data_IF_799919209983
#
_entry.id   IF_799919209983
#
_cell.length_a   1.000
_cell.length_b   1.000
_cell.length_c   1.000
_cell.angle_alpha   90.00
_cell.angle_beta   90.00
_cell.angle_gamma   90.00
#
_symmetry.space_group_name_H-M   'P 1'
#
loop_
_entity.id
_entity.type
_entity.pdbx_description
1 polymer ?
#
# COMPACT_ATOMS: atom_id res chain seq x y z
N UNK A 1 22.88 13.38 0.44
CA UNK A 1 23.95 13.22 0.46
C UNK A 1 23.83 11.57 0.74
N UNK A 2 23.15 10.67 0.10
CA UNK A 2 22.80 9.84 -0.65
C UNK A 2 22.91 9.32 -2.01
N UNK A 3 22.85 10.73 -2.89
CA UNK A 3 22.65 10.85 -4.36
C UNK A 3 24.09 11.60 -4.51
N UNK A 4 24.99 12.18 -3.69
CA UNK A 4 26.26 12.41 -4.55
C UNK A 4 27.23 11.07 -4.19
N UNK A 5 26.82 10.53 -2.94
CA UNK A 5 27.63 9.01 -3.21
C UNK A 5 27.20 8.37 -4.52
N UNK A 6 26.00 8.15 -4.66
CA UNK A 6 25.52 7.29 -5.48
C UNK A 6 26.17 7.27 -6.88
N UNK A 7 26.02 8.81 -7.48
CA UNK A 7 26.59 9.51 -8.71
C UNK A 7 28.02 9.29 -8.62
N UNK A 8 28.66 9.39 -7.51
CA UNK A 8 30.08 9.21 -7.40
C UNK A 8 30.07 7.10 -8.37
N UNK A 9 29.49 6.31 -7.45
CA UNK A 9 29.72 5.18 -7.44
C UNK A 9 29.87 4.47 -9.01
N UNK A 10 28.76 5.12 -10.03
CA UNK A 10 28.12 4.71 -10.91
C UNK A 10 29.30 5.71 -12.29
N UNK A 11 29.78 6.31 -11.85
CA UNK A 11 31.50 6.84 -12.55
C UNK A 11 32.09 5.67 -12.88
N UNK A 12 32.28 4.81 -11.64
CA UNK A 12 33.12 3.36 -11.70
C UNK A 12 32.90 2.01 -11.85
N UNK A 13 31.42 1.41 -12.12
CA UNK A 13 30.29 0.86 -12.39
C UNK A 13 29.41 0.78 -13.35
N UNK A 14 29.51 -0.12 -14.51
CA UNK A 14 28.75 -0.05 -15.30
C UNK A 14 27.32 -0.08 -14.75
N UNK A 15 26.20 0.90 -15.17
CA UNK A 15 24.59 0.63 -14.92
C UNK A 15 24.29 -1.07 -14.97
N UNK A 16 24.58 -2.03 -15.45
CA UNK A 16 24.93 -3.00 -15.46
C UNK A 16 25.28 -4.19 -13.91
N UNK A 17 25.42 -3.50 -13.47
CA UNK A 17 26.35 -4.05 -11.60
C UNK A 17 25.44 -3.41 -11.14
N UNK A 18 24.76 -4.57 -10.34
CA UNK A 18 23.30 -4.84 -9.27
C UNK A 18 24.42 -4.13 -8.18
N UNK A 19 23.91 -3.20 -7.59
CA UNK A 19 24.04 -2.60 -6.10
C UNK A 19 22.93 -2.65 -5.21
N UNK A 20 23.53 -2.05 -4.18
CA UNK A 20 22.15 -2.00 -3.28
C UNK A 20 21.37 -1.04 -3.86
N UNK A 21 21.59 0.21 -4.64
CA UNK A 21 20.90 1.48 -4.52
C UNK A 21 20.25 0.96 -6.00
N UNK A 22 20.65 0.39 -7.32
CA UNK A 22 19.82 0.19 -8.42
C UNK A 22 19.22 -1.25 -8.64
N UNK A 23 19.73 -2.52 -7.23
CA UNK A 23 18.99 -3.52 -7.51
C UNK A 23 17.17 -3.27 -6.84
N UNK A 24 16.35 -3.96 -7.72
CA UNK A 24 15.11 -3.71 -7.27
C UNK A 24 14.27 -4.33 -5.85
N UNK A 25 13.83 -3.65 -5.11
CA UNK A 25 13.06 -4.25 -3.66
C UNK A 25 13.27 -5.64 -3.95
N UNK A 26 13.53 -6.12 -2.51
CA UNK A 26 13.98 -7.67 -1.92
C UNK A 26 11.97 -8.34 -2.29
N UNK A 27 11.27 -7.35 -2.62
CA UNK A 27 9.98 -7.77 -2.30
C UNK A 27 9.21 -7.22 -3.72
N UNK A 28 10.07 -7.10 -4.82
CA UNK A 28 9.72 -6.51 -6.08
C UNK A 28 10.26 -7.64 -7.13
N UNK A 29 9.34 -8.80 -7.54
CA UNK A 29 9.45 -9.50 -8.41
C UNK A 29 10.13 -9.29 -9.93
N UNK A 30 10.42 -8.27 -9.85
CA UNK A 30 10.78 -7.60 -11.14
C UNK A 30 9.77 -8.50 -12.54
N UNK A 31 8.30 -8.39 -12.26
CA UNK A 31 6.90 -8.56 -12.95
C UNK A 31 6.55 -7.67 -12.84
N UNK A 32 6.27 -7.09 -14.36
CA UNK A 32 5.06 -5.80 -14.85
C UNK A 32 4.07 -6.46 -14.71
N UNK A 33 3.10 -5.87 -14.28
CA UNK A 33 1.61 -6.38 -14.29
C UNK A 33 0.98 -5.29 -14.49
N UNK A 34 0.03 -5.18 -16.40
CA UNK A 34 -0.58 -4.45 -16.72
C UNK A 34 -1.99 -3.68 -15.17
N UNK A 35 -1.79 -2.31 -15.28
CA UNK A 35 -1.96 -1.55 -14.37
C UNK A 35 -3.75 -2.12 -14.46
N UNK A 36 -4.42 -2.09 -15.61
CA UNK A 36 -5.81 -2.72 -15.73
C UNK A 36 -6.51 -1.57 -14.71
N UNK A 37 -6.27 -0.49 -14.11
CA UNK A 37 -7.05 0.80 -13.00
C UNK A 37 -6.62 -0.15 -11.64
N UNK A 38 -6.24 -1.04 -11.37
CA UNK A 38 -5.17 -1.16 -9.89
C UNK A 38 -4.97 0.16 -9.38
N UNK A 39 -4.59 0.31 -7.95
CA UNK A 39 -3.53 0.91 -7.39
C UNK A 39 -2.45 0.54 -7.86
N UNK A 40 -1.12 1.34 -7.82
CA UNK A 40 0.50 1.57 -7.88
C UNK A 40 1.00 0.42 -7.34
N UNK A 41 0.45 0.45 -5.99
CA UNK A 41 0.98 -0.64 -5.12
C UNK A 41 0.71 -2.21 -5.20
N UNK A 42 -0.39 -2.26 -6.76
CA UNK A 42 -0.85 -3.71 -6.81
C UNK A 42 -0.37 -4.21 -8.66
N UNK A 43 0.68 -3.01 -8.93
CA UNK A 43 1.68 -2.96 -10.48
C UNK A 43 2.51 -4.00 -10.20
N UNK A 44 3.20 -4.38 -9.23
CA UNK A 44 4.06 -5.51 -9.06
C UNK A 44 3.61 -6.67 -8.22
N UNK A 45 3.87 -7.80 -8.77
CA UNK A 45 3.97 -9.22 -8.05
C UNK A 45 4.63 -8.99 -7.05
N UNK A 46 4.39 -9.20 -5.60
CA UNK A 46 5.11 -9.11 -4.43
C UNK A 46 5.61 -10.97 -4.82
N UNK A 47 7.38 -10.23 -3.89
CA UNK A 47 7.98 -11.88 -3.53
C UNK A 47 7.30 -12.18 -2.02
N UNK A 48 7.00 -13.30 -1.96
CA UNK A 48 6.90 -13.94 -0.57
C UNK A 48 7.55 -13.63 0.45
N UNK A 49 7.91 -13.76 1.63
CA UNK A 49 8.99 -13.55 2.51
C UNK A 49 9.28 -14.92 3.11
N UNK A 50 10.51 -15.67 3.08
CA UNK A 50 10.90 -16.70 3.97
C UNK A 50 10.29 -18.27 2.82
N UNK A 51 10.42 -18.88 3.22
CA UNK A 51 9.81 -20.34 2.91
C UNK A 51 8.62 -21.02 3.26
N UNK A 52 8.10 -21.33 2.07
CA UNK A 52 6.42 -21.25 2.07
C UNK A 52 5.64 -22.21 2.83
N UNK A 53 6.91 -22.96 3.37
CA UNK A 53 6.29 -24.19 4.49
C UNK A 53 5.14 -23.67 5.90
N UNK A 54 5.74 -22.31 6.06
CA UNK A 54 5.17 -22.01 7.29
C UNK A 54 3.68 -20.81 6.93
N UNK A 55 3.48 -20.65 5.48
CA UNK A 55 2.16 -20.18 5.14
C UNK A 55 0.74 -20.50 5.96
N UNK A 56 0.17 -19.56 6.95
CA UNK A 56 -1.02 -20.05 7.30
C UNK A 56 -2.09 -19.15 6.51
N UNK A 57 -3.60 -19.11 6.83
CA UNK A 57 -4.73 -18.25 6.17
C UNK A 57 -4.82 -17.55 7.08
N UNK A 58 -5.01 -16.22 6.89
CA UNK A 58 -5.50 -15.25 7.92
C UNK A 58 -7.10 -15.52 8.10
N UNK A 59 -7.34 -14.90 9.52
CA UNK A 59 -8.56 -15.02 9.88
C UNK A 59 -9.19 -13.51 9.18
N UNK A 60 -10.88 -13.44 9.17
CA UNK A 60 -11.27 -12.40 8.50
C UNK A 60 -10.98 -11.01 9.14
N UNK A 61 -10.59 -11.30 10.34
CA UNK A 61 -10.42 -9.48 11.14
C UNK A 61 -9.17 -9.81 10.56
N UNK A 62 -8.24 -10.38 10.95
CA UNK A 62 -6.95 -9.96 10.26
C UNK A 62 -6.95 -9.75 9.00
N UNK A 63 -7.60 -10.29 8.28
CA UNK A 63 -7.47 -9.88 6.81
C UNK A 63 -8.27 -8.41 6.21
N UNK A 64 -8.99 -8.28 6.80
CA UNK A 64 -9.95 -6.83 7.10
C UNK A 64 -8.69 -5.93 7.75
N UNK A 65 -8.06 -6.30 8.80
CA UNK A 65 -7.21 -5.06 9.36
C UNK A 65 -5.98 -5.12 8.30
N UNK A 66 -5.10 -5.99 7.62
CA UNK A 66 -4.33 -6.39 6.66
C UNK A 66 -4.90 -5.25 5.55
N UNK A 67 -6.35 -5.25 5.17
CA UNK A 67 -6.74 -4.54 3.61
C UNK A 67 -7.01 -3.05 4.11
N UNK A 68 -7.28 -2.64 5.48
CA UNK A 68 -7.24 -1.77 5.99
C UNK A 68 -5.90 -0.54 5.86
N UNK A 69 -5.00 -1.25 6.35
CA UNK A 69 -3.84 -0.88 6.76
C UNK A 69 -2.96 -0.84 5.29
N UNK A 70 -3.28 -1.63 4.01
CA UNK A 70 -2.61 -1.01 2.54
C UNK A 70 -3.77 -0.09 2.43
N UNK A 71 -4.46 0.08 2.45
CA UNK A 71 -5.75 1.09 1.97
C UNK A 71 -5.15 2.60 2.84
N UNK A 72 -5.05 2.46 4.18
CA UNK A 72 -4.95 3.85 4.55
C UNK A 72 -3.75 4.43 4.18
N UNK A 73 -2.50 3.29 4.06
CA UNK A 73 -1.24 3.96 3.61
C UNK A 73 -0.88 3.99 2.04
N UNK A 74 -2.03 4.08 1.02
CA UNK A 74 -1.72 4.20 -0.33
C UNK A 74 -2.26 5.40 -0.37
N UNK A 75 -0.98 6.36 -1.36
CA UNK A 75 -1.63 8.09 -1.64
C UNK A 75 -2.99 7.90 -2.08
N UNK A 76 -2.81 6.82 -3.37
CA UNK A 76 -3.87 7.01 -4.20
C UNK A 76 -5.05 7.11 -3.72
N UNK A 77 -5.45 6.56 -2.29
CA UNK A 77 -6.52 6.30 -1.43
C UNK A 77 -6.88 7.52 -0.58
N UNK A 78 -5.95 7.98 -0.05
CA UNK A 78 -6.14 9.13 0.56
C UNK A 78 -7.19 10.29 0.11
N UNK A 79 -7.31 9.96 -0.90
CA UNK A 79 -8.47 11.21 -1.74
C UNK A 79 -9.99 10.42 -1.14
N UNK A 80 -9.94 9.41 -1.72
CA UNK A 80 -11.47 8.70 -1.15
C UNK A 80 -11.25 8.29 0.43
N UNK A 81 -10.59 8.66 1.60
CA UNK A 81 -10.32 8.32 2.82
C UNK A 81 -11.44 9.73 3.05
N UNK A 82 -10.95 10.95 2.26
CA UNK A 82 -11.64 12.16 2.66
C UNK A 82 -12.93 12.10 2.36
N UNK A 83 -13.11 11.91 1.12
CA UNK A 83 -14.44 11.15 0.25
C UNK A 83 -15.24 10.62 1.83
N UNK A 84 -15.14 9.82 2.01
CA UNK A 84 -16.05 8.84 3.10
C UNK A 84 -16.25 9.72 4.10
N UNK A 85 -15.05 10.27 5.10
CA UNK A 85 -14.87 11.15 6.27
C UNK A 85 -16.69 12.44 5.79
N UNK A 86 -16.51 13.08 4.45
CA UNK A 86 -17.31 13.88 4.37
C UNK A 86 -18.93 13.20 4.28
N UNK A 87 -18.80 12.22 3.52
CA UNK A 87 -20.51 11.25 3.94
C UNK A 87 -20.73 10.85 5.24
N UNK A 88 -19.54 10.67 6.37
CA UNK A 88 -20.30 10.02 7.59
C UNK A 88 -20.46 11.49 8.31
N UNK A 89 -19.70 12.85 8.16
CA UNK A 89 -20.30 13.63 8.75
C UNK A 89 -21.30 14.30 8.25
N UNK A 90 -21.43 14.25 6.64
CA UNK A 90 -22.98 14.35 6.67
C UNK A 90 -24.15 14.01 7.35
N UNK A 91 -24.05 12.44 7.24
CA UNK A 91 -25.09 11.84 7.49
C UNK A 91 -25.24 11.63 9.26
N UNK A 92 -24.09 11.92 10.16
CA UNK A 92 -23.74 12.16 11.42
C UNK A 92 -24.06 13.51 12.03
N UNK A 93 -25.07 14.14 12.55
CA UNK A 93 -24.62 15.96 13.03
C UNK A 93 -24.11 15.79 14.34
N UNK A 94 -22.68 16.48 14.33
CA UNK A 94 -21.65 16.40 14.96
C UNK A 94 -20.90 14.70 15.72
N UNK A 95 -20.60 14.39 14.75
CA UNK A 95 -19.37 13.28 15.03
C UNK A 95 -18.00 13.72 15.64
N UNK A 96 -17.40 13.51 16.61
CA UNK A 96 -16.01 13.22 17.15
C UNK A 96 -14.89 12.91 15.90
N UNK A 97 -13.96 13.64 16.43
CA UNK A 97 -12.30 13.30 15.48
C UNK A 97 -12.32 11.51 16.05
N UNK A 98 -11.88 11.06 17.06
CA UNK A 98 -12.18 9.81 17.80
C UNK A 98 -13.05 8.47 17.06
N UNK A 99 -14.88 9.13 17.22
CA UNK A 99 -15.46 8.08 16.60
C UNK A 99 -15.44 7.92 15.04
N UNK A 100 -15.04 9.35 14.53
CA UNK A 100 -15.05 9.46 12.55
C UNK A 100 -13.69 8.42 12.39
N UNK A 101 -12.59 7.99 13.43
CA UNK A 101 -11.57 7.01 13.10
C UNK A 101 -12.08 6.13 13.45
N UNK A 102 -13.06 5.27 14.69
CA UNK A 102 -13.77 4.31 14.90
C UNK A 102 -14.75 3.91 13.58
N UNK A 103 -15.33 4.43 12.84
CA UNK A 103 -16.29 4.39 11.70
C UNK A 103 -15.27 4.45 10.89
N UNK A 104 -14.59 4.76 10.48
CA UNK A 104 -13.09 4.92 9.49
C UNK A 104 -12.57 3.08 9.71
N UNK A 105 -12.57 2.86 10.77
CA UNK A 105 -11.48 1.69 10.74
C UNK A 105 -12.94 0.77 10.73
N UNK A 106 -14.05 0.90 11.01
CA UNK A 106 -14.70 -0.40 10.90
C UNK A 106 -15.88 -0.70 9.81
N UNK A 107 -15.58 0.32 8.57
CA UNK A 107 -16.42 0.15 7.43
C UNK A 107 -15.51 0.99 6.17
N UNK A 108 -14.67 1.39 6.36
CA UNK A 108 -14.22 1.85 5.36
C UNK A 108 -14.05 0.87 4.06
N UNK A 109 -12.98 -0.05 4.15
CA UNK A 109 -12.86 -1.20 3.47
C UNK A 109 -14.36 -1.93 2.62
N UNK A 110 -15.19 -1.84 3.50
CA UNK A 110 -16.26 -2.37 3.06
C UNK A 110 -17.18 -1.61 2.08
N UNK A 111 -17.08 0.14 2.67
CA UNK A 111 -17.38 1.06 1.72
C UNK A 111 -16.71 1.35 0.34
N UNK A 112 -14.57 0.98 0.49
CA UNK A 112 -14.40 1.38 -0.69
C UNK A 112 -14.45 -0.02 -1.84
N UNK A 113 -14.75 -0.93 -1.49
CA UNK A 113 -14.84 -2.01 -2.34
C UNK A 113 -15.95 -2.03 -3.44
N UNK A 114 -17.00 -1.48 -2.34
CA UNK A 114 -18.71 -1.08 -3.11
C UNK A 114 -18.36 0.04 -4.59
N UNK A 115 -17.11 0.66 -3.84
CA UNK A 115 -17.47 1.82 -5.02
C UNK A 115 -15.97 1.55 -5.95
N UNK A 116 -15.72 0.60 -6.00
CA UNK A 116 -14.45 0.00 -6.96
C UNK A 116 -14.20 -1.21 -6.85
#
# INVERSE_FOLDING_TARGET
MIEKISLFWSWYFELVVRTRLNRVSRNDDEGDVDSLGRLSIFTHLGRAFGPLDKSRFLYEDEFYAAELYVLINCEEVLSYIKIFDVIVNGDVVHISEDELEKVRDARFVKWFKNYF
#
